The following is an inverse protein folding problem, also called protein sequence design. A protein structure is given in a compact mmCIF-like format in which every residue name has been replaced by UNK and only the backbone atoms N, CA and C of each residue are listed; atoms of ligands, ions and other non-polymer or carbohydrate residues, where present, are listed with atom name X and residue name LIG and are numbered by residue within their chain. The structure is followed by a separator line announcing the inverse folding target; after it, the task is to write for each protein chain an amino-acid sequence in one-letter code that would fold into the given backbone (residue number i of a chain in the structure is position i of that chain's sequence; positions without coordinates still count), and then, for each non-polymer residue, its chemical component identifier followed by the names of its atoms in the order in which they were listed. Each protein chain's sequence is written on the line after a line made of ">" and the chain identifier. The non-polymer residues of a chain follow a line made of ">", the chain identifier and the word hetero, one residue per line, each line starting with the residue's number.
data_IF_033323490628
#
_entry.id   IF_033323490628
#
_cell.length_a   1.000
_cell.length_b   1.000
_cell.length_c   1.000
_cell.angle_alpha   90.00
_cell.angle_beta   90.00
_cell.angle_gamma   90.00
#
_symmetry.space_group_name_H-M   'P 1'
#
loop_
_entity.id
_entity.type
_entity.pdbx_description
1 polymer ?
#
# COMPACT_ATOMS: atom_id res chain seq x y z
N UNK A 1 2.95 4.27 10.90
CA UNK A 1 2.52 5.61 11.17
C UNK A 1 3.11 6.76 10.47
N UNK A 2 4.41 6.76 10.34
CA UNK A 2 5.19 7.90 10.01
C UNK A 2 5.05 8.37 8.12
N UNK A 3 4.97 7.33 7.64
CA UNK A 3 4.31 7.70 6.37
C UNK A 3 2.98 8.29 5.97
N UNK A 4 1.63 7.70 6.56
CA UNK A 4 0.52 8.40 6.66
C UNK A 4 0.56 9.74 7.15
N UNK A 5 0.81 9.96 8.32
CA UNK A 5 1.38 11.51 8.76
C UNK A 5 1.77 12.75 7.91
N UNK A 6 3.04 12.22 6.92
CA UNK A 6 3.59 12.67 5.99
C UNK A 6 2.73 12.69 4.63
N UNK A 7 2.12 11.91 4.57
CA UNK A 7 0.97 12.33 3.36
C UNK A 7 0.16 12.97 3.27
N UNK A 8 -0.74 13.33 4.48
CA UNK A 8 -1.39 14.24 4.86
C UNK A 8 -0.68 15.62 4.64
N UNK A 9 0.77 15.94 4.87
CA UNK A 9 1.28 17.10 4.40
C UNK A 9 1.66 17.47 3.34
N UNK A 10 2.55 16.45 2.41
CA UNK A 10 3.17 16.15 1.50
C UNK A 10 2.41 16.04 0.31
N UNK A 11 0.97 15.42 0.20
CA UNK A 11 -0.01 14.81 -0.64
C UNK A 11 0.40 13.57 -1.20
N UNK A 12 1.49 13.32 -0.90
CA UNK A 12 2.18 11.63 -1.28
C UNK A 12 1.61 10.45 -1.09
N UNK A 13 1.32 9.63 -1.60
CA UNK A 13 0.89 8.39 -0.97
C UNK A 13 1.95 7.30 -0.17
N UNK A 14 1.05 7.11 0.70
CA UNK A 14 2.64 6.60 1.80
C UNK A 14 3.55 5.36 1.30
N UNK A 15 2.86 4.62 0.12
CA UNK A 15 3.89 3.50 -1.26
C UNK A 15 4.92 3.99 -1.89
N UNK A 16 4.32 5.55 -2.13
CA UNK A 16 5.73 6.38 -3.16
C UNK A 16 6.70 7.10 -1.94
N UNK A 17 6.23 7.35 -1.34
CA UNK A 17 7.43 7.71 -0.24
C UNK A 17 8.42 6.87 0.48
N UNK A 18 9.54 7.14 0.08
CA UNK A 18 10.93 6.85 0.73
C UNK A 18 11.40 7.14 1.46
N UNK A 19 12.02 6.82 2.78
CA UNK A 19 12.40 7.68 3.41
C UNK A 19 13.71 6.94 4.36
N UNK A 20 14.53 8.08 4.24
CA UNK A 20 16.06 7.85 4.39
C UNK A 20 16.44 8.25 5.80
N UNK A 21 17.07 7.72 6.54
CA UNK A 21 17.66 8.19 7.92
C UNK A 21 18.63 7.78 8.19
N UNK A 22 19.64 8.30 8.27
CA UNK A 22 21.29 7.91 8.41
C UNK A 22 21.97 7.32 7.43
N UNK A 23 21.34 7.82 6.08
CA UNK A 23 21.90 7.02 4.52
C UNK A 23 21.19 5.33 4.25
N UNK A 24 20.36 5.13 5.33
CA UNK A 24 19.65 4.00 5.29
C UNK A 24 18.49 4.42 4.52
N UNK A 25 17.57 3.66 3.93
CA UNK A 25 16.29 3.43 3.79
C UNK A 25 15.52 2.50 5.20
N UNK A 26 14.52 3.36 4.76
CA UNK A 26 13.09 2.68 6.44
C UNK A 26 12.31 2.33 5.88
N UNK A 27 12.03 1.24 6.06
CA UNK A 27 10.66 0.19 5.72
C UNK A 27 9.45 0.69 6.16
N UNK A 28 8.24 0.74 5.98
CA UNK A 28 6.87 1.20 6.56
C UNK A 28 6.75 0.23 7.74
N UNK A 29 7.60 -0.88 7.78
CA UNK A 29 7.38 -1.51 9.05
C UNK A 29 8.04 -1.51 10.25
N UNK A 30 9.63 -0.47 10.12
CA UNK A 30 10.14 -0.15 10.75
C UNK A 30 9.76 0.79 11.83
N UNK A 31 10.16 0.75 13.37
CA UNK A 31 9.84 1.26 14.06
C UNK A 31 10.64 2.61 14.42
N UNK A 32 10.48 3.49 14.39
CA UNK A 32 11.03 4.96 14.88
C UNK A 32 11.97 4.92 15.70
N UNK A 33 11.32 3.90 17.02
CA UNK A 33 12.50 4.04 18.51
C UNK A 33 13.60 2.83 17.73
N UNK A 34 13.32 1.82 17.54
CA UNK A 34 14.06 0.90 16.58
C UNK A 34 15.45 0.96 16.01
N UNK A 35 14.57 2.24 15.16
CA UNK A 35 15.86 3.10 13.81
C UNK A 35 16.50 4.04 14.77
N UNK A 36 16.53 4.27 15.73
CA UNK A 36 17.38 5.31 16.58
C UNK A 36 16.58 6.92 16.28
N UNK A 37 15.48 6.91 15.83
CA UNK A 37 14.87 8.12 15.63
C UNK A 37 14.75 9.33 16.63
N UNK A 38 15.40 9.90 17.11
CA UNK A 38 15.11 10.71 18.44
C UNK A 38 14.37 11.98 18.62
N UNK A 39 14.08 12.75 19.60
CA UNK A 39 13.50 13.91 19.07
C UNK A 39 14.63 15.16 18.39
N UNK A 40 13.55 15.24 17.55
CA UNK A 40 14.68 16.88 16.33
C UNK A 40 15.41 15.73 15.46
N UNK A 41 15.51 14.75 15.76
CA UNK A 41 16.28 13.66 14.44
C UNK A 41 15.67 14.47 12.71
N UNK A 42 16.45 14.12 12.09
CA UNK A 42 16.04 14.82 10.50
C UNK A 42 15.99 13.43 9.47
N UNK A 43 15.18 13.46 8.85
CA UNK A 43 15.12 12.21 7.60
C UNK A 43 14.78 13.32 6.32
N UNK A 44 15.11 12.63 5.53
CA UNK A 44 14.88 12.72 4.56
C UNK A 44 13.58 11.91 3.66
N UNK A 45 12.93 12.97 3.21
CA UNK A 45 11.69 12.46 2.29
C UNK A 45 11.80 12.27 0.51
N UNK A 46 12.04 11.13 0.00
CA UNK A 46 12.11 11.26 -1.36
C UNK A 46 11.02 10.65 -1.63
N UNK A 47 10.55 11.17 -2.80
CA UNK A 47 9.18 10.13 -3.94
C UNK A 47 9.87 9.55 -4.39
N UNK A 48 9.45 8.47 -4.87
CA UNK A 48 9.62 6.96 -5.40
C UNK A 48 8.68 6.88 -6.74
N UNK A 49 9.46 7.13 -8.11
CA UNK A 49 8.64 6.80 -9.22
C UNK A 49 7.64 5.90 -9.51
N UNK A 50 8.72 4.74 -9.04
CA UNK A 50 8.78 3.30 -9.59
C UNK A 50 7.32 2.39 -8.78
N UNK A 51 7.58 3.52 -7.18
CA UNK A 51 6.43 3.17 -6.56
C UNK A 51 5.30 3.20 -7.22
N UNK A 52 4.76 4.53 -7.70
CA UNK A 52 3.48 4.92 -8.77
C UNK A 52 3.46 3.70 -9.51
N UNK A 53 4.16 3.55 -10.71
CA UNK A 53 4.13 2.27 -11.69
C UNK A 53 3.62 0.98 -10.56
N UNK A 54 4.52 0.30 -9.79
CA UNK A 54 4.21 -0.57 -8.96
C UNK A 54 2.56 -0.71 -8.63
N UNK A 55 2.33 0.00 -7.88
CA UNK A 55 0.80 0.48 -7.36
C UNK A 55 -0.33 0.86 -8.34
N UNK A 56 0.10 0.97 -10.04
CA UNK A 56 -0.71 1.17 -10.87
C UNK A 56 -1.05 -0.43 -11.51
N UNK A 57 -0.13 -1.14 -11.66
CA UNK A 57 0.30 -2.45 -12.10
C UNK A 57 -0.40 -3.59 -11.14
N UNK A 58 -0.60 -3.05 -9.53
CA UNK A 58 -1.16 -3.96 -8.56
C UNK A 58 -2.86 -3.73 -9.13
N UNK A 59 -3.05 -2.69 -8.83
CA UNK A 59 -4.17 -2.13 -8.73
C UNK A 59 -5.01 -2.39 -10.18
N UNK A 60 -4.39 -2.92 -11.33
CA UNK A 60 -4.80 -3.32 -12.56
C UNK A 60 -4.47 -4.71 -12.28
N UNK A 61 -4.55 -5.44 -11.73
CA UNK A 61 -4.19 -7.04 -11.53
C UNK A 61 -5.37 -7.50 -10.58
N UNK A 62 -5.62 -6.50 -9.38
CA UNK A 62 -6.67 -7.13 -8.31
C UNK A 62 -8.13 -6.33 -8.93
N UNK A 63 -8.19 -5.51 -9.54
CA UNK A 63 -9.40 -5.30 -10.56
C UNK A 63 -9.66 -6.50 -11.74
N UNK A 64 -8.45 -6.86 -12.00
CA UNK A 64 -9.20 -8.14 -12.64
C UNK A 64 -9.46 -9.57 -11.89
N UNK A 65 -8.74 -9.69 -10.93
CA UNK A 65 -9.05 -11.07 -9.65
C UNK A 65 -10.74 -10.41 -9.42
N UNK A 66 -10.74 -9.67 -9.21
CA UNK A 66 -12.17 -9.08 -8.09
C UNK A 66 -12.91 -9.37 -9.51
N UNK A 67 -13.08 -8.57 -10.70
CA UNK A 67 -13.99 -9.16 -11.61
C UNK A 67 -13.96 -10.60 -11.75
N UNK A 68 -12.94 -11.82 -11.90
CA UNK A 68 -13.42 -12.85 -11.86
C UNK A 68 -14.05 -13.48 -10.60
N UNK A 69 -13.45 -13.09 -9.30
CA UNK A 69 -14.10 -13.57 -8.05
C UNK A 69 -15.49 -13.23 -8.29
N UNK A 70 -15.92 -11.72 -8.32
CA UNK A 70 -17.22 -11.49 -8.37
C UNK A 70 -17.91 -12.76 -9.68
N UNK A 71 -17.47 -12.88 -10.61
CA UNK A 71 -18.05 -13.68 -11.86
C UNK A 71 -18.45 -15.46 -10.91
N UNK A 72 -17.64 -15.34 -10.45
CA UNK A 72 -17.24 -16.83 -9.66
C UNK A 72 -18.44 -16.88 -8.59
N UNK A 73 -18.40 -16.01 -7.71
CA UNK A 73 -19.77 -15.53 -6.81
C UNK A 73 -21.03 -15.51 -7.02
N UNK A 74 -21.54 -14.88 -8.27
CA UNK A 74 -22.76 -14.53 -9.42
C UNK A 74 -23.26 -16.34 -9.63
N UNK A 75 -21.85 -16.86 -10.09
CA UNK A 75 -22.20 -18.40 -10.69
C UNK A 75 -22.92 -19.31 -9.33
N UNK A 76 -21.89 -18.94 -8.29
CA UNK A 76 -22.54 -20.16 -7.01
C UNK A 76 -23.26 -19.75 -6.59
N UNK A 77 -24.04 -18.34 -6.28
CA UNK A 77 -25.19 -17.99 -6.04
C UNK A 77 -26.27 -18.31 -6.83
N UNK A 78 -26.49 -19.00 -7.93
CA UNK A 78 -27.23 -19.41 -9.16
C UNK A 78 -27.27 -20.97 -8.55
N UNK A 79 -26.24 -21.30 -9.12
CA UNK A 79 -26.04 -22.97 -8.20
C UNK A 79 -26.87 -23.37 -7.12
N UNK A 80 -26.67 -22.67 -6.07
CA UNK A 80 -26.92 -22.98 -4.51
C UNK A 80 -28.30 -22.39 -4.70
N UNK A 81 -29.22 -21.55 -5.44
CA UNK A 81 -30.68 -21.50 -6.20
C UNK A 81 -31.20 -22.73 -6.57
N UNK A 82 -30.09 -23.01 -7.72
CA UNK A 82 -31.01 -24.36 -8.08
C UNK A 82 -30.29 -25.34 -7.93
N UNK A 83 -29.79 -25.76 -6.81
CA UNK A 83 -29.99 -27.11 -6.22
C UNK A 83 -30.87 -27.02 -5.02
N UNK A 84 -31.39 -26.15 -4.27
CA UNK A 84 -32.58 -25.76 -3.76
C UNK A 84 -34.05 -26.38 -3.87
N UNK A 85 -34.14 -26.10 -5.28
CA UNK A 85 -35.28 -26.65 -6.34
C UNK A 85 -35.87 -28.48 -5.99
#
# INVERSE_FOLDING_TARGET
>A
ELKKLLASHTGLHPDDQKLIFKDKERDSKAFLDMTGVKDKAKMVLVEDPQSLERRYLEMRKNAKMEKAAKAIAEISLEVDKLAGQ
#
